data_IF_488238661060
#
_entry.id   IF_488238661060
#
_cell.length_a   1.000
_cell.length_b   1.000
_cell.length_c   1.000
_cell.angle_alpha   90.00
_cell.angle_beta   90.00
_cell.angle_gamma   90.00
#
_symmetry.space_group_name_H-M   'P 1'
#
loop_
_entity.id
_entity.type
_entity.pdbx_description
1 polymer ?
#
# COMPACT_ATOMS: atom_id res chain seq x y z
N UNK A 1 22.25 1.69 21.82
CA UNK A 1 21.45 2.90 21.65
C UNK A 1 20.30 2.14 20.44
N UNK A 2 18.60 2.43 20.95
CA UNK A 2 17.78 1.70 20.06
C UNK A 2 17.88 1.98 18.48
N UNK A 3 17.49 0.95 18.00
CA UNK A 3 17.29 1.12 16.51
C UNK A 3 15.73 2.17 16.45
N UNK A 4 16.27 3.44 15.91
CA UNK A 4 15.52 3.85 15.32
C UNK A 4 14.51 3.57 13.56
N UNK A 5 13.01 3.88 13.50
CA UNK A 5 13.01 4.03 12.03
C UNK A 5 11.61 4.45 11.99
N UNK A 6 11.10 5.21 10.82
CA UNK A 6 9.66 5.82 10.93
C UNK A 6 8.75 5.05 9.91
N UNK A 7 9.64 4.19 9.37
CA UNK A 7 9.26 2.78 7.84
C UNK A 7 7.95 1.94 8.81
N UNK A 8 7.98 1.63 10.25
CA UNK A 8 6.65 0.80 10.82
C UNK A 8 5.85 1.82 10.63
N UNK A 9 5.98 3.09 11.50
CA UNK A 9 4.79 3.82 11.71
C UNK A 9 4.28 4.63 10.53
N UNK A 10 4.98 4.47 9.61
CA UNK A 10 4.57 5.08 8.16
C UNK A 10 3.78 3.81 7.42
N UNK A 11 4.01 2.77 7.47
CA UNK A 11 2.84 1.35 7.03
C UNK A 11 1.49 1.50 8.31
N UNK A 12 1.88 1.85 9.55
CA UNK A 12 0.62 1.59 10.50
C UNK A 12 -0.43 2.86 9.98
N UNK A 13 0.57 4.03 9.68
CA UNK A 13 -0.33 5.65 9.49
C UNK A 13 -1.11 5.15 7.95
N UNK A 14 -0.17 4.54 7.33
CA UNK A 14 -0.94 3.84 5.86
C UNK A 14 -2.63 3.10 5.66
N UNK A 15 -2.10 2.16 6.75
CA UNK A 15 -3.14 1.14 6.91
C UNK A 15 -4.37 2.19 7.73
N UNK A 16 -4.27 3.41 8.49
CA UNK A 16 -5.25 3.74 9.51
C UNK A 16 -5.55 4.92 8.31
N UNK A 17 -5.45 5.19 7.41
CA UNK A 17 -5.70 6.17 6.76
C UNK A 17 -6.38 5.49 5.76
N UNK A 18 -6.33 4.29 5.12
CA UNK A 18 -7.02 3.96 4.32
C UNK A 18 -8.24 3.61 5.24
N UNK A 19 -7.92 2.79 6.26
CA UNK A 19 -9.12 2.23 7.27
C UNK A 19 -10.70 3.36 7.58
N UNK A 20 -9.96 4.53 7.29
CA UNK A 20 -11.32 5.82 7.96
C UNK A 20 -11.69 6.05 6.42
N UNK A 21 -11.61 5.67 5.42
CA UNK A 21 -12.05 6.43 4.08
C UNK A 21 -13.22 6.11 3.47
N UNK A 22 -15.05 6.70 3.72
CA UNK A 22 -15.97 6.03 3.50
C UNK A 22 -15.46 5.15 2.41
N UNK A 23 -15.06 5.82 0.92
CA UNK A 23 -15.60 4.92 -0.06
C UNK A 23 -14.68 3.80 -0.25
N UNK A 24 -13.81 3.30 0.81
CA UNK A 24 -12.92 2.17 1.04
C UNK A 24 -13.98 1.13 1.84
N UNK A 25 -15.41 1.43 2.40
CA UNK A 25 -16.23 0.89 3.34
C UNK A 25 -16.21 -0.86 3.04
N UNK A 26 -16.75 -0.81 1.78
CA UNK A 26 -16.81 -2.24 1.24
C UNK A 26 -15.28 -2.88 0.66
N UNK A 27 -14.27 -2.72 1.24
CA UNK A 27 -13.14 -2.94 1.35
C UNK A 27 -12.31 -3.64 2.93
N UNK A 28 -12.72 -4.88 2.45
CA UNK A 28 -11.35 -5.25 3.78
C UNK A 28 -10.12 -4.62 3.78
N UNK A 29 -9.42 -4.17 4.92
CA UNK A 29 -8.11 -3.56 4.73
C UNK A 29 -7.67 -4.25 5.69
N UNK A 30 -5.37 -4.19 5.57
CA UNK A 30 -4.83 -5.04 6.86
C UNK A 30 -3.83 -4.56 6.34
N UNK A 31 -3.20 -5.03 7.29
CA UNK A 31 -1.42 -5.00 6.96
C UNK A 31 -0.98 -6.21 7.24
N UNK A 32 -0.18 -6.82 6.53
CA UNK A 32 0.45 -7.97 5.90
C UNK A 32 -0.17 -8.85 4.85
N UNK A 33 0.45 -9.58 4.71
CA UNK A 33 -0.77 -10.95 3.20
C UNK A 33 -1.58 -11.54 4.49
N UNK A 34 -2.56 -11.72 4.20
CA UNK A 34 -3.58 -12.42 4.60
C UNK A 34 -3.79 -13.94 4.49
N UNK A 35 -3.57 -14.18 5.86
CA UNK A 35 -3.77 -15.48 5.81
C UNK A 35 -4.59 -16.47 5.12
N UNK A 36 -4.29 -17.42 4.14
CA UNK A 36 -5.25 -17.97 3.44
C UNK A 36 -5.07 -17.33 2.09
N UNK A 37 -6.63 -17.52 1.58
CA UNK A 37 -6.89 -16.85 0.27
C UNK A 37 -7.20 -15.71 0.66
N UNK A 38 -7.02 -14.29 -0.21
CA UNK A 38 -7.52 -12.60 -0.35
C UNK A 38 -8.55 -13.12 -0.15
N UNK A 39 -9.64 -12.31 0.64
CA UNK A 39 -11.26 -12.02 -0.03
C UNK A 39 -11.26 -11.20 -0.78
N UNK A 40 -12.89 -11.27 -1.32
CA UNK A 40 -13.26 -10.62 -2.35
C UNK A 40 -12.81 -8.87 -2.04
N UNK A 41 -12.65 -8.12 -2.52
CA UNK A 41 -12.26 -6.82 -2.36
C UNK A 41 -11.17 -6.61 -1.03
N UNK A 42 -9.90 -6.85 -1.20
CA UNK A 42 -9.12 -6.85 -0.24
C UNK A 42 -7.83 -6.01 -0.63
N UNK A 43 -7.16 -4.94 0.32
CA UNK A 43 -6.11 -3.72 0.32
C UNK A 43 -5.54 -4.45 1.54
N UNK A 44 -4.10 -4.50 1.01
CA UNK A 44 -3.30 -4.55 2.27
C UNK A 44 -2.10 -3.98 1.83
N UNK A 45 -1.90 -3.56 3.08
CA UNK A 45 0.12 -3.09 3.06
C UNK A 45 0.75 -4.10 2.99
N UNK A 46 1.46 -3.73 2.55
CA UNK A 46 2.47 -5.17 2.41
C UNK A 46 3.64 -5.15 3.55
N UNK A 47 3.56 -6.12 4.55
CA UNK A 47 4.46 -6.47 5.40
C UNK A 47 6.57 -6.03 5.20
N UNK A 48 6.57 -6.55 4.05
CA UNK A 48 7.89 -6.26 3.44
C UNK A 48 8.26 -4.69 2.89
N UNK A 49 9.05 -4.12 3.28
CA UNK A 49 9.99 -2.77 3.11
C UNK A 49 10.90 -2.87 2.04
N UNK A 50 11.08 -2.08 1.12
CA UNK A 50 12.60 -2.15 -0.23
C UNK A 50 12.87 -0.95 -0.02
N UNK A 51 14.01 -1.14 -0.85
CA UNK A 51 14.82 0.21 -1.00
C UNK A 51 15.18 0.91 0.39
N UNK A 52 15.47 0.09 1.45
CA UNK A 52 15.48 1.00 2.65
C UNK A 52 16.58 1.47 3.26
N UNK A 53 16.82 2.76 3.21
CA UNK A 53 18.10 3.26 3.15
C UNK A 53 18.21 4.68 4.38
N UNK A 54 19.03 4.98 5.52
CA UNK A 54 19.31 5.73 6.23
C UNK A 54 20.37 6.32 6.04
N UNK A 55 20.35 7.43 5.21
CA UNK A 55 21.82 8.01 5.56
C UNK A 55 22.96 9.36 6.53
N UNK A 56 23.49 9.43 6.94
CA UNK A 56 23.77 10.54 8.19
C UNK A 56 23.96 11.70 7.40
N UNK A 57 23.55 12.48 8.01
CA UNK A 57 23.34 14.24 7.73
C UNK A 57 24.34 14.94 8.41
N UNK A 58 25.17 14.43 9.11
CA UNK A 58 26.11 15.25 10.15
C UNK A 58 26.62 14.57 10.78
N UNK A 59 28.12 14.68 10.86
CA UNK A 59 28.57 14.35 11.60
C UNK A 59 28.86 14.34 13.14
N UNK A 60 28.84 13.14 14.00
CA UNK A 60 28.65 13.33 15.08
C UNK A 60 27.38 13.94 15.94
N UNK A 61 26.30 13.61 14.59
CA UNK A 61 24.91 14.11 15.47
C UNK A 61 24.07 12.53 14.94
N UNK A 62 23.38 12.35 15.32
CA UNK A 62 22.35 11.16 15.08
C UNK A 62 20.99 11.22 14.19
N UNK A 63 20.82 12.61 13.89
CA UNK A 63 20.20 12.88 12.41
C UNK A 63 20.34 11.90 11.12
N UNK A 64 19.31 11.74 10.25
CA UNK A 64 19.35 10.80 9.35
C UNK A 64 18.56 11.01 8.85
N UNK A 65 18.21 11.17 7.35
CA UNK A 65 17.46 11.09 6.17
C UNK A 65 17.20 9.45 6.04
N UNK A 66 15.76 9.23 5.71
CA UNK A 66 15.55 7.88 5.94
C UNK A 66 14.83 7.48 4.75
N UNK A 67 15.16 6.94 3.91
CA UNK A 67 14.24 6.19 2.50
C UNK A 67 13.70 5.15 2.15
N UNK A 68 12.68 4.95 1.60
CA UNK A 68 12.12 3.29 2.03
C UNK A 68 10.72 3.82 0.64
N UNK A 69 10.72 2.38 0.38
CA UNK A 69 9.52 1.61 -0.50
C UNK A 69 8.17 0.90 0.59
N UNK A 70 7.13 1.08 0.40
CA UNK A 70 6.24 0.60 0.68
C UNK A 70 4.93 0.07 -0.33
N UNK A 71 4.65 -1.22 -0.30
CA UNK A 71 3.76 -1.36 -1.55
C UNK A 71 2.58 -1.61 -0.88
N UNK A 72 1.65 -1.37 -1.63
CA UNK A 72 -0.13 -1.64 -1.39
C UNK A 72 -0.48 -2.60 -2.32
N UNK A 73 -1.40 -3.65 -1.99
CA UNK A 73 -2.25 -4.64 -2.72
C UNK A 73 -2.98 -4.45 -2.82
N UNK A 74 -3.75 -4.28 -4.13
CA UNK A 74 -5.18 -4.69 -4.26
C UNK A 74 -6.11 -5.67 -5.44
N UNK A 75 -6.36 -6.48 -4.13
CA UNK A 75 -7.40 -7.31 -5.29
C UNK A 75 -8.85 -7.59 -4.78
N UNK A 76 -9.30 -8.21 -6.40
CA UNK A 76 -10.87 -8.30 -6.49
C UNK A 76 -10.82 -9.44 -7.47
N UNK A 77 -12.38 -9.88 -6.59
CA UNK A 77 -12.41 -11.31 -7.05
C UNK A 77 -13.89 -11.50 -7.56
N UNK A 78 -14.15 -11.89 -8.44
CA UNK A 78 -15.68 -11.74 -9.03
C UNK A 78 -16.17 -12.94 -9.72
N UNK A 79 -17.13 -13.75 -9.28
CA UNK A 79 -17.82 -14.73 -10.46
C UNK A 79 -18.56 -14.48 -11.56
N UNK A 80 -18.70 -14.40 -12.43
CA UNK A 80 -19.23 -13.85 -13.57
C UNK A 80 -18.97 -12.82 -14.58
N UNK A 81 -17.94 -12.32 -13.79
CA UNK A 81 -17.21 -10.40 -14.30
C UNK A 81 -16.62 -10.93 -15.29
N UNK A 82 -16.24 -10.09 -16.12
CA UNK A 82 -15.11 -10.23 -17.38
C UNK A 82 -13.93 -9.54 -16.55
N UNK A 83 -12.90 -9.68 -17.84
CA UNK A 83 -11.38 -9.11 -17.11
C UNK A 83 -11.41 -7.16 -17.14
N UNK A 84 -12.32 -6.82 -17.94
CA UNK A 84 -12.62 -5.19 -17.85
C UNK A 84 -13.27 -4.84 -16.39
N UNK A 85 -14.35 -5.49 -16.02
CA UNK A 85 -14.90 -5.33 -14.84
C UNK A 85 -14.16 -5.33 -13.72
N UNK A 86 -13.10 -6.42 -13.32
CA UNK A 86 -11.80 -6.43 -12.30
C UNK A 86 -11.32 -5.40 -12.26
N UNK A 87 -10.75 -5.20 -13.00
CA UNK A 87 -9.87 -3.96 -13.48
C UNK A 87 -10.15 -2.77 -13.14
N UNK A 88 -11.30 -1.94 -13.71
CA UNK A 88 -12.25 -1.40 -13.51
C UNK A 88 -12.80 -0.81 -11.89
N UNK A 89 -13.00 -1.77 -11.08
CA UNK A 89 -13.32 -2.33 -10.06
C UNK A 89 -11.65 -1.74 -9.01
N UNK A 90 -10.74 -2.44 -9.42
CA UNK A 90 -9.39 -2.28 -8.78
C UNK A 90 -8.81 -1.00 -9.07
N UNK A 91 -9.11 -0.43 -10.23
CA UNK A 91 -8.27 1.29 -10.64
C UNK A 91 -9.52 1.93 -9.87
N UNK A 92 -11.04 2.02 -9.55
CA UNK A 92 -11.32 2.91 -8.85
C UNK A 92 -10.75 3.08 -7.23
N UNK A 93 -10.64 2.06 -7.02
CA UNK A 93 -9.78 1.51 -5.45
C UNK A 93 -8.40 2.80 -5.46
N UNK A 94 -7.92 2.09 -6.60
CA UNK A 94 -6.59 2.78 -6.52
C UNK A 94 -6.47 4.16 -6.69
N UNK A 95 -7.89 4.79 -7.52
CA UNK A 95 -7.71 6.20 -6.99
C UNK A 95 -7.98 7.04 -5.60
N UNK A 96 -8.79 5.55 -5.07
CA UNK A 96 -8.76 6.56 -3.40
C UNK A 96 -7.78 6.44 -2.57
N UNK A 97 -6.87 5.59 -3.23
CA UNK A 97 -5.46 5.26 -2.18
C UNK A 97 -4.64 6.31 -2.95
N UNK A 98 -4.77 6.99 -3.97
CA UNK A 98 -3.90 8.12 -4.37
C UNK A 98 -4.61 9.40 -3.69
N UNK A 99 -6.20 9.23 -3.75
CA UNK A 99 -6.30 10.97 -3.16
C UNK A 99 -6.18 10.74 -2.10
N UNK A 100 -5.96 9.51 -0.78
CA UNK A 100 -5.79 9.34 0.34
C UNK A 100 -4.56 10.02 0.84
N UNK A 101 -2.89 9.49 -0.08
CA UNK A 101 -1.71 10.29 0.20
C UNK A 101 -1.72 11.54 -0.80
N UNK A 102 -2.67 12.32 -1.90
CA UNK A 102 -2.32 13.53 -2.02
C UNK A 102 -3.18 14.32 -1.37
N UNK A 103 -3.81 14.13 -0.37
CA UNK A 103 -4.60 14.54 0.96
C UNK A 103 -4.17 14.53 2.17
N UNK A 104 -2.84 13.94 2.42
CA UNK A 104 -2.34 13.69 3.89
C UNK A 104 -0.84 13.35 2.96
N UNK A 105 0.18 13.91 2.43
CA UNK A 105 1.29 13.37 1.76
C UNK A 105 2.35 12.75 3.02
N UNK A 106 2.00 13.67 4.20
CA UNK A 106 2.96 13.29 5.37
C UNK A 106 2.26 12.27 5.81
N UNK A 107 1.11 11.53 5.92
CA UNK A 107 1.18 10.16 6.49
C UNK A 107 0.88 10.51 8.32
N UNK A 108 -0.13 11.82 8.49
CA UNK A 108 -0.32 12.40 9.55
C UNK A 108 1.15 12.71 10.22
N UNK A 109 1.78 13.53 9.63
CA UNK A 109 3.12 13.94 10.19
C UNK A 109 4.59 12.23 10.22
N UNK A 110 3.86 11.29 9.82
CA UNK A 110 5.36 10.13 9.70
C UNK A 110 6.16 10.80 9.24
N UNK A 111 5.83 11.14 8.22
CA UNK A 111 6.68 11.01 6.96
C UNK A 111 7.29 12.66 6.25
N UNK A 112 8.05 12.95 5.55
CA UNK A 112 8.29 14.10 4.81
C UNK A 112 7.32 13.98 3.45
N UNK A 113 7.90 13.00 2.39
CA UNK A 113 6.14 12.59 1.90
C UNK A 113 6.10 11.09 1.68
N UNK A 114 4.98 10.86 0.97
CA UNK A 114 5.19 9.65 0.12
C UNK A 114 4.30 10.14 -0.46
N UNK A 115 4.40 8.80 -1.91
CA UNK A 115 4.24 9.19 -3.20
C UNK A 115 3.50 8.11 -3.65
N UNK A 116 2.72 7.82 -4.74
CA UNK A 116 2.87 6.16 -5.67
C UNK A 116 4.40 6.62 -7.04
N UNK A 117 4.66 5.60 -7.41
CA UNK A 117 5.81 5.77 -7.99
C UNK A 117 5.43 5.08 -9.23
N UNK A 118 5.09 4.04 -9.03
CA UNK A 118 4.27 2.69 -10.23
C UNK A 118 4.02 1.89 -9.42
N UNK A 119 3.40 0.79 -10.18
CA UNK A 119 2.54 -0.36 -9.84
C UNK A 119 2.74 -1.60 -10.78
N UNK A 120 2.13 -2.92 -10.91
CA UNK A 120 2.23 -3.90 -11.59
C UNK A 120 0.68 -4.44 -11.36
N UNK A 121 -0.24 -4.78 -12.64
CA UNK A 121 -1.25 -5.66 -12.38
C UNK A 121 -0.91 -7.13 -13.57
N UNK A 122 -1.80 -7.64 -12.64
CA UNK A 122 -1.91 -8.99 -13.37
C UNK A 122 -3.42 -9.41 -12.67
N UNK A 123 -4.13 -9.95 -14.12
CA UNK A 123 -5.52 -10.69 -13.95
C UNK A 123 -5.38 -11.88 -14.35
N UNK A 124 -6.21 -12.88 -14.00
CA UNK A 124 -6.23 -14.07 -13.75
C UNK A 124 -7.71 -14.67 -13.82
N UNK A 125 -7.60 -16.28 -14.40
CA UNK A 125 -8.30 -17.01 -13.55
C UNK A 125 -8.51 -17.24 -12.51
N UNK A 126 -9.44 -17.09 -10.95
CA UNK A 126 -9.72 -18.04 -9.94
C UNK A 126 -9.90 -19.34 -9.47
N UNK A 127 -10.11 -19.95 -10.48
CA UNK A 127 -10.58 -21.50 -10.77
C UNK A 127 -10.38 -22.24 -12.16
N UNK A 128 -10.38 -23.32 -11.97
CA UNK A 128 -9.93 -24.09 -13.25
C UNK A 128 -11.07 -24.07 -13.94
N UNK A 129 -12.37 -23.97 -13.72
CA UNK A 129 -13.71 -23.78 -14.85
C UNK A 129 -13.48 -22.13 -15.86
N UNK A 130 -12.54 -21.38 -14.88
CA UNK A 130 -12.71 -20.29 -15.74
C UNK A 130 -14.32 -19.11 -15.28
N UNK A 131 -14.79 -19.43 -14.40
CA UNK A 131 -16.25 -19.15 -13.75
C UNK A 131 -15.08 -17.22 -13.13
N UNK A 132 -15.07 -17.48 -12.11
CA UNK A 132 -14.14 -16.46 -11.42
C UNK A 132 -13.10 -15.96 -11.72
N UNK A 133 -13.11 -14.23 -12.45
CA UNK A 133 -12.09 -14.01 -12.50
C UNK A 133 -11.73 -12.64 -11.16
N UNK A 134 -10.21 -12.48 -11.25
CA UNK A 134 -9.37 -12.28 -10.07
C UNK A 134 -8.21 -11.14 -10.74
N UNK A 135 -7.91 -10.41 -10.33
CA UNK A 135 -7.27 -9.62 -10.12
C UNK A 135 -6.41 -8.72 -8.91
N UNK A 136 -5.07 -8.78 -9.41
CA UNK A 136 -4.23 -8.05 -8.28
C UNK A 136 -3.31 -6.63 -8.60
N UNK A 137 -3.37 -5.59 -8.09
CA UNK A 137 -2.78 -4.68 -8.58
C UNK A 137 -1.60 -4.10 -6.97
N UNK A 138 -0.63 -4.00 -7.26
CA UNK A 138 0.67 -3.48 -6.68
C UNK A 138 1.09 -2.54 -7.05
N UNK A 139 0.77 -1.45 -6.06
CA UNK A 139 1.30 0.04 -6.28
C UNK A 139 2.31 0.13 -5.35
N UNK A 140 3.59 0.50 -5.47
CA UNK A 140 4.94 1.34 -5.03
C UNK A 140 4.64 2.55 -4.69
N UNK A 141 5.35 2.88 -3.18
CA UNK A 141 5.03 3.65 -2.75
C UNK A 141 6.22 4.42 -1.87
N UNK A 142 6.98 5.39 -2.70
CA UNK A 142 8.28 6.00 -2.24
C UNK A 142 7.97 7.25 -1.22
N UNK A 143 8.50 6.67 0.36
CA UNK A 143 8.78 7.39 1.42
C UNK A 143 10.11 7.97 1.70
N UNK A 144 10.18 9.14 2.23
CA UNK A 144 10.91 9.64 3.06
C UNK A 144 10.75 10.13 4.24
N UNK A 145 11.63 9.96 5.37
CA UNK A 145 11.50 10.81 6.63
C UNK A 145 12.78 10.93 7.31
N UNK A 146 12.92 11.55 8.37
CA UNK A 146 13.51 12.61 9.38
C UNK A 146 13.69 11.85 10.53
N UNK A 147 15.19 11.47 10.70
CA UNK A 147 15.58 10.18 12.62
C UNK A 147 16.10 11.59 12.90
N UNK A 148 15.28 12.19 14.25
CA UNK A 148 16.78 13.23 14.82
C UNK A 148 17.27 12.73 15.88
#
# INVERSE_FOLDING_TARGET
>A
MAFQTKTFDAQDALVQALSIRPELASWRIDFGIPSGRPEERHIWVDENVTDWNQTLLTTGLQSRDETFRLSVYIYDKKTGSDAKEIRDEIATAASIVSDVLGSDTFLGGVVLFAQIVGGDYEGAFADPEGRTREGVLKLTIDCQSFLA
#
